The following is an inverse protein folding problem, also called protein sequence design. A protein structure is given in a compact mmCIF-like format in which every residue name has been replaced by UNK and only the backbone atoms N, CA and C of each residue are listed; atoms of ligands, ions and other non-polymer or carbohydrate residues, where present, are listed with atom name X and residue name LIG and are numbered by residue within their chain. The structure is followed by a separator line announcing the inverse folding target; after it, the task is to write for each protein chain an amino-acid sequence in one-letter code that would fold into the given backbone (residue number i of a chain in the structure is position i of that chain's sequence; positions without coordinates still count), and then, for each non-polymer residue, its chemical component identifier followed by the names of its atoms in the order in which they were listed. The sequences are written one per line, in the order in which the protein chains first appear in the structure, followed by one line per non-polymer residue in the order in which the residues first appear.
data_IF_456295391651
#
_entry.id   IF_456295391651
#
_cell.length_a   1.000
_cell.length_b   1.000
_cell.length_c   1.000
_cell.angle_alpha   90.00
_cell.angle_beta   90.00
_cell.angle_gamma   90.00
#
_symmetry.space_group_name_H-M   'P 1'
#
loop_
_entity.id
_entity.type
_entity.pdbx_description
1 polymer ?
#
# COMPACT_ATOMS: atom_id res chain seq x y z
N UNK A 1 -11.32 -9.95 -10.39
CA UNK A 1 -12.44 -10.44 -9.31
C UNK A 1 -13.21 -8.43 -9.26
N UNK A 2 -14.37 -8.41 -8.97
CA UNK A 2 -15.08 -6.84 -8.84
C UNK A 2 -15.11 -6.59 -7.68
N UNK A 3 -15.07 -5.06 -7.28
CA UNK A 3 -15.03 -4.55 -6.10
C UNK A 3 -15.46 -4.88 -5.14
N UNK A 4 -16.93 -5.75 -5.25
CA UNK A 4 -17.82 -6.14 -4.31
C UNK A 4 -17.42 -7.36 -3.69
N UNK A 5 -16.95 -8.65 -4.28
CA UNK A 5 -16.45 -9.59 -4.76
C UNK A 5 -14.92 -9.44 -3.49
N UNK A 6 -13.85 -8.30 -4.26
CA UNK A 6 -12.78 -8.36 -3.01
C UNK A 6 -13.22 -7.45 -1.63
N UNK A 7 -14.00 -6.88 -1.10
CA UNK A 7 -14.58 -6.30 -0.34
C UNK A 7 -15.08 -7.30 0.38
N UNK A 8 -15.80 -8.03 0.36
CA UNK A 8 -16.46 -8.96 1.26
C UNK A 8 -15.59 -10.06 1.37
N UNK A 9 -14.96 -10.47 0.27
CA UNK A 9 -13.52 -11.78 0.56
C UNK A 9 -12.59 -10.98 1.66
N UNK A 10 -12.33 -9.84 1.99
CA UNK A 10 -11.94 -9.08 3.12
C UNK A 10 -12.29 -8.94 4.91
N UNK A 11 -13.79 -8.62 4.42
CA UNK A 11 -14.46 -9.12 5.98
C UNK A 11 -15.01 -10.44 6.22
N UNK A 12 -14.65 -11.51 5.12
CA UNK A 12 -15.05 -12.67 5.00
C UNK A 12 -13.49 -13.39 5.89
N UNK A 13 -12.38 -12.47 5.65
CA UNK A 13 -11.22 -13.21 6.00
C UNK A 13 -10.60 -13.25 7.33
N UNK A 14 -11.41 -12.02 7.92
CA UNK A 14 -10.81 -11.56 9.43
C UNK A 14 -12.25 -11.83 10.30
N UNK A 15 -12.47 -11.90 11.54
CA UNK A 15 -13.20 -11.60 12.54
C UNK A 15 -13.39 -10.41 13.46
N UNK A 16 -14.33 -9.67 13.79
CA UNK A 16 -14.29 -8.29 14.31
C UNK A 16 -13.05 -8.17 15.37
N UNK A 17 -12.98 -9.48 16.23
CA UNK A 17 -12.23 -10.02 17.32
C UNK A 17 -10.85 -9.80 16.74
N UNK A 18 -10.82 -9.48 15.76
CA UNK A 18 -9.33 -9.76 14.90
C UNK A 18 -8.83 -10.77 14.38
N UNK A 19 -9.39 -12.05 14.82
CA UNK A 19 -9.08 -13.81 14.32
C UNK A 19 -8.92 -13.70 12.84
N UNK A 20 -7.77 -14.16 12.15
CA UNK A 20 -7.94 -14.39 10.43
C UNK A 20 -8.64 -15.99 10.68
N UNK A 21 -9.29 -16.24 9.67
CA UNK A 21 -10.26 -17.43 9.31
C UNK A 21 -10.05 -17.79 8.34
N UNK A 22 -8.87 -17.64 7.53
CA UNK A 22 -8.45 -18.33 5.98
C UNK A 22 -7.23 -18.34 5.77
N UNK A 23 -6.62 -19.39 5.53
CA UNK A 23 -5.48 -19.77 5.28
C UNK A 23 -4.58 -18.53 4.19
N UNK A 24 -4.31 -17.50 4.53
CA UNK A 24 -4.49 -16.46 3.67
C UNK A 24 -2.80 -16.41 2.68
N UNK A 25 -3.40 -16.82 1.37
CA UNK A 25 -2.19 -16.50 0.64
C UNK A 25 -1.63 -15.02 0.92
N UNK A 26 -0.36 -14.48 0.79
CA UNK A 26 0.17 -13.50 1.54
C UNK A 26 0.27 -12.76 0.65
N UNK A 27 -0.66 -10.93 0.60
CA UNK A 27 0.12 -10.28 1.40
C UNK A 27 -1.42 -10.56 2.75
N UNK A 28 -1.29 -10.46 4.25
CA UNK A 28 -2.13 -10.29 5.12
C UNK A 28 -3.39 -9.63 5.29
N UNK A 29 -4.71 -10.08 5.32
CA UNK A 29 -5.43 -9.04 5.19
C UNK A 29 -5.47 -8.14 6.20
N UNK A 30 -6.06 -6.85 5.49
CA UNK A 30 -5.76 -5.50 5.78
C UNK A 30 -6.42 -5.41 7.34
N UNK A 31 -7.75 -5.68 7.23
CA UNK A 31 -8.37 -5.18 8.06
C UNK A 31 -8.00 -5.93 9.70
N UNK A 32 -6.95 -7.08 9.55
CA UNK A 32 -5.91 -7.62 10.54
C UNK A 32 -4.91 -6.51 10.98
N UNK A 33 -4.33 -6.31 10.15
CA UNK A 33 -3.35 -5.50 10.05
C UNK A 33 -3.36 -4.10 11.08
N UNK A 34 -4.74 -3.45 10.69
CA UNK A 34 -5.12 -2.63 11.39
C UNK A 34 -6.11 -2.65 12.44
N UNK A 35 -6.58 -4.21 13.33
CA UNK A 35 -7.08 -4.17 14.49
C UNK A 35 -6.37 -3.68 15.43
N UNK A 36 -6.97 -2.53 15.94
CA UNK A 36 -6.48 -1.93 17.19
C UNK A 36 -6.57 -2.52 18.79
N UNK A 37 -7.50 -3.85 18.77
CA UNK A 37 -7.26 -5.26 19.35
C UNK A 37 -5.76 -6.21 19.52
N UNK A 38 -5.52 -6.15 18.24
CA UNK A 38 -3.83 -6.66 18.08
C UNK A 38 -3.21 -5.77 18.13
N UNK A 39 -3.28 -4.14 17.72
CA UNK A 39 -2.17 -3.57 17.90
C UNK A 39 -2.00 -3.65 19.57
N UNK A 40 -3.24 -3.47 20.46
CA UNK A 40 -2.25 -3.02 21.96
C UNK A 40 -1.98 -4.61 22.59
N UNK A 41 -2.53 -5.31 22.23
CA UNK A 41 -1.82 -6.81 22.64
C UNK A 41 -0.72 -7.05 22.27
N UNK A 42 -0.35 -6.75 21.35
CA UNK A 42 1.18 -6.78 20.70
C UNK A 42 2.01 -5.92 21.41
N UNK A 43 1.68 -4.74 21.20
CA UNK A 43 2.88 -3.41 21.52
C UNK A 43 3.08 -3.07 22.67
N UNK A 44 1.18 -3.66 23.88
CA UNK A 44 1.15 -3.86 25.04
C UNK A 44 2.30 -4.34 25.43
N UNK A 45 2.24 -5.78 25.19
CA UNK A 45 3.05 -7.06 25.75
C UNK A 45 4.46 -6.42 25.82
N UNK A 46 5.05 -5.57 24.67
CA UNK A 46 6.51 -4.97 24.14
C UNK A 46 6.84 -4.24 25.34
N UNK A 47 5.89 -2.90 25.46
CA UNK A 47 6.17 -1.50 25.82
C UNK A 47 5.42 -1.25 27.22
N UNK A 48 4.28 -2.17 27.63
CA UNK A 48 3.56 -1.77 28.52
C UNK A 48 2.14 -1.11 27.48
N UNK A 49 0.89 -0.94 28.11
CA UNK A 49 0.00 -0.52 27.46
C UNK A 49 -0.49 0.92 27.98
N UNK A 50 0.48 1.29 28.92
CA UNK A 50 0.46 2.75 29.41
C UNK A 50 1.02 3.64 29.06
N UNK A 51 2.19 3.15 28.13
CA UNK A 51 3.01 3.64 27.38
C UNK A 51 2.72 3.86 25.78
N UNK A 52 1.60 3.72 25.56
CA UNK A 52 0.52 3.13 23.95
C UNK A 52 0.33 5.06 24.11
N UNK A 53 0.48 5.57 23.04
CA UNK A 53 -0.59 6.71 22.81
C UNK A 53 -1.08 6.84 21.50
N UNK A 54 -2.71 6.44 21.59
CA UNK A 54 -3.38 6.37 20.02
C UNK A 54 -3.70 7.78 19.91
N UNK A 55 -3.39 8.04 18.62
CA UNK A 55 -4.08 9.82 18.32
C UNK A 55 -4.88 9.48 17.56
N UNK A 56 -6.24 9.78 17.85
CA UNK A 56 -7.60 9.71 16.43
C UNK A 56 -7.61 11.37 16.30
N UNK A 57 -7.42 11.68 14.70
CA UNK A 57 -7.64 12.80 14.54
C UNK A 57 -9.57 13.07 14.10
N UNK A 58 -9.54 14.02 14.35
CA UNK A 58 -11.21 15.28 14.23
C UNK A 58 -10.89 14.91 12.37
N UNK A 59 -12.15 15.10 12.31
CA UNK A 59 -12.58 14.75 10.74
C UNK A 59 -12.43 16.02 10.51
N UNK A 60 -11.69 16.42 9.36
CA UNK A 60 -11.18 17.75 8.71
C UNK A 60 -10.27 18.79 9.06
N UNK A 61 -9.59 18.61 10.36
CA UNK A 61 -8.20 18.58 11.48
C UNK A 61 -7.16 17.83 10.70
N UNK A 62 -6.77 18.55 9.45
CA UNK A 62 -5.17 18.18 8.99
C UNK A 62 -4.23 18.64 9.79
N UNK A 63 -4.50 19.40 10.36
CA UNK A 63 -2.91 20.16 11.44
C UNK A 63 -2.62 18.92 13.09
N UNK A 64 -4.29 18.28 13.35
CA UNK A 64 -4.17 18.06 14.46
C UNK A 64 -3.10 16.80 14.89
N UNK A 65 -2.64 15.82 14.00
CA UNK A 65 -2.00 14.54 14.06
C UNK A 65 -0.36 16.07 14.57
N UNK A 66 -0.07 16.79 13.72
CA UNK A 66 1.29 17.26 13.90
C UNK A 66 1.29 18.24 15.09
N UNK A 67 0.49 18.47 15.84
CA UNK A 67 0.41 19.39 17.50
C UNK A 67 0.67 18.21 18.22
N UNK A 68 -0.21 17.38 17.95
CA UNK A 68 -0.39 16.16 19.03
C UNK A 68 1.35 15.68 19.03
N UNK A 69 2.18 15.16 18.20
CA UNK A 69 3.50 15.03 18.02
C UNK A 69 4.33 16.15 18.75
N UNK A 70 4.06 17.11 18.24
CA UNK A 70 4.74 18.38 19.08
C UNK A 70 4.72 17.86 20.35
N UNK A 71 3.58 18.31 20.79
CA UNK A 71 2.98 18.17 22.24
C UNK A 71 3.95 16.69 23.52
N UNK A 72 3.80 15.90 22.69
CA UNK A 72 4.68 14.52 23.04
C UNK A 72 6.10 15.03 22.77
N UNK A 73 6.79 15.64 22.06
CA UNK A 73 7.89 15.69 21.38
C UNK A 73 7.90 17.07 22.75
N UNK A 74 7.53 17.74 23.42
CA UNK A 74 7.36 18.71 23.83
C UNK A 74 8.28 20.27 23.25
N UNK A 75 8.19 20.06 21.92
CA UNK A 75 8.91 20.99 20.86
C UNK A 75 7.64 21.93 20.44
N UNK A 76 7.73 23.58 20.21
CA UNK A 76 6.94 24.50 19.51
C UNK A 76 6.18 23.74 18.06
N UNK A 77 5.61 24.59 17.91
CA UNK A 77 4.42 24.00 16.94
C UNK A 77 5.10 24.84 15.35
N UNK A 78 6.30 23.64 14.72
CA UNK A 78 6.95 23.85 13.64
C UNK A 78 6.81 22.63 12.50
N UNK A 79 5.82 21.82 12.57
CA UNK A 79 5.30 20.89 11.15
C UNK A 79 4.25 21.63 10.76
N UNK A 80 4.92 21.59 9.32
CA UNK A 80 3.26 21.50 8.67
C UNK A 80 3.85 20.57 7.44
N UNK A 81 2.43 20.56 6.68
CA UNK A 81 1.88 19.40 5.76
C UNK A 81 3.04 19.78 4.81
N UNK A 82 3.34 18.38 3.90
CA UNK A 82 3.82 18.92 2.94
C UNK A 82 3.14 19.35 2.11
N UNK A 83 3.72 19.57 0.70
CA UNK A 83 3.35 20.54 -0.07
C UNK A 83 2.67 19.72 -1.50
N UNK A 84 3.24 18.23 -1.70
CA UNK A 84 2.76 17.17 -1.84
C UNK A 84 1.47 16.06 -0.96
N UNK A 85 0.15 16.10 -1.39
CA UNK A 85 -0.88 15.44 -0.38
C UNK A 85 -0.57 14.06 -0.66
N UNK A 86 -0.70 13.18 -0.27
CA UNK A 86 -0.80 11.21 -0.22
C UNK A 86 -2.02 11.41 -0.77
N UNK A 87 -2.52 12.44 -2.06
CA UNK A 87 -3.34 12.24 -2.80
C UNK A 87 -3.40 10.70 -3.53
N UNK A 88 -4.91 9.83 -3.70
CA UNK A 88 -4.76 8.73 -4.38
C UNK A 88 -5.26 9.06 -5.57
N UNK A 89 -5.25 8.34 -6.71
CA UNK A 89 -5.69 8.44 -7.95
C UNK A 89 -6.84 8.36 -7.78
N UNK A 90 -7.52 9.14 -8.48
CA UNK A 90 -9.50 9.00 -8.90
C UNK A 90 -10.06 7.80 -9.24
N UNK A 91 -10.78 7.72 -9.03
CA UNK A 91 -11.84 6.17 -9.44
C UNK A 91 -11.38 5.52 -11.39
N UNK A 92 -11.99 5.79 -12.54
CA UNK A 92 -11.10 5.99 -13.25
C UNK A 92 -9.95 5.38 -13.58
N UNK A 93 -9.01 5.97 -13.09
CA UNK A 93 -7.55 5.92 -13.36
C UNK A 93 -7.04 4.91 -12.51
N UNK A 94 -7.53 4.58 -11.25
CA UNK A 94 -7.18 3.63 -10.35
C UNK A 94 -7.73 2.59 -11.15
N UNK A 95 -9.05 2.05 -11.53
CA UNK A 95 -9.78 0.94 -12.20
C UNK A 95 -8.68 0.84 -13.66
N UNK A 96 -8.23 1.78 -14.34
CA UNK A 96 -7.21 1.60 -15.37
C UNK A 96 -5.83 1.00 -14.52
N UNK A 97 -5.72 1.36 -13.91
CA UNK A 97 -4.42 0.82 -13.14
C UNK A 97 -4.68 -0.81 -12.63
N UNK A 98 -5.73 -0.76 -12.19
CA UNK A 98 -6.00 -2.63 -11.56
C UNK A 98 -6.24 -3.29 -13.02
N UNK A 99 -7.18 -2.34 -13.98
CA UNK A 99 -7.12 -3.63 -15.49
C UNK A 99 -5.93 -3.78 -15.67
N UNK A 100 -4.41 -2.84 -15.58
CA UNK A 100 -3.09 -3.00 -15.96
C UNK A 100 -2.87 -4.18 -15.18
N UNK A 101 -2.76 -3.93 -13.58
CA UNK A 101 -2.21 -5.02 -12.98
C UNK A 101 -2.45 -6.33 -13.31
N UNK A 102 -4.14 -6.33 -13.41
CA UNK A 102 -4.78 -7.88 -13.75
C UNK A 102 -3.85 -8.43 -14.89
N UNK A 103 -3.79 -7.18 -15.95
CA UNK A 103 -3.40 -8.09 -17.26
C UNK A 103 -1.93 -8.50 -17.19
N UNK A 104 -1.28 -7.85 -16.31
CA UNK A 104 0.17 -7.70 -16.04
C UNK A 104 0.36 -9.29 -15.76
N UNK A 105 0.03 -9.76 -14.25
CA UNK A 105 -0.17 -11.06 -13.31
C UNK A 105 -0.82 -11.90 -14.46
N UNK A 106 -1.56 -11.72 -15.08
CA UNK A 106 -2.36 -12.93 -15.74
C UNK A 106 -1.02 -13.45 -17.13
N UNK A 107 -0.78 -12.61 -17.55
CA UNK A 107 0.65 -12.89 -18.46
C UNK A 107 1.74 -12.95 -18.30
N UNK A 108 2.46 -13.73 -16.09
CA UNK A 108 3.28 -14.22 -15.56
C UNK A 108 4.48 -12.49 -15.16
N UNK A 109 3.63 -11.65 -15.02
CA UNK A 109 4.23 -10.33 -14.95
C UNK A 109 4.86 -10.29 -13.10
N UNK A 110 6.22 -10.56 -12.84
CA UNK A 110 6.31 -10.84 -11.62
C UNK A 110 5.93 -9.29 -10.62
N UNK A 111 5.62 -9.68 -9.05
CA UNK A 111 5.50 -8.52 -8.39
C UNK A 111 6.84 -7.44 -7.69
N UNK A 112 8.09 -8.45 -8.05
CA UNK A 112 9.15 -7.30 -7.23
C UNK A 112 9.52 -6.46 -8.46
N UNK A 113 9.03 -6.74 -9.27
CA UNK A 113 9.50 -5.68 -10.69
C UNK A 113 8.19 -4.92 -10.86
N UNK A 114 6.81 -5.36 -10.70
CA UNK A 114 5.66 -4.02 -10.98
C UNK A 114 5.79 -3.28 -9.65
N UNK A 115 6.50 -3.69 -8.58
CA UNK A 115 6.46 -3.16 -7.29
C UNK A 115 7.66 -2.09 -7.37
N UNK A 116 9.13 -2.30 -8.07
CA UNK A 116 9.80 -1.32 -8.40
C UNK A 116 9.44 -0.52 -9.44
N UNK A 117 9.10 -0.87 -10.79
CA UNK A 117 8.60 -0.17 -11.25
C UNK A 117 7.24 1.26 -11.38
N UNK A 118 6.37 0.84 -10.88
CA UNK A 118 4.79 1.40 -10.37
C UNK A 118 5.23 1.68 -8.71
N UNK A 119 5.51 1.37 -7.72
CA UNK A 119 5.95 1.47 -6.64
C UNK A 119 6.79 2.54 -6.28
N UNK A 120 7.77 2.59 -7.09
CA UNK A 120 9.28 3.58 -6.55
C UNK A 120 9.10 4.38 -7.92
N UNK A 121 9.31 3.99 -9.17
CA UNK A 121 10.10 4.75 -10.08
C UNK A 121 8.58 5.69 -10.69
N UNK A 122 7.25 5.29 -10.64
CA UNK A 122 6.39 6.26 -11.54
C UNK A 122 5.93 7.34 -10.19
N UNK A 123 5.86 5.89 -9.02
CA UNK A 123 5.13 7.16 -7.89
C UNK A 123 5.10 8.17 -7.45
N UNK A 124 5.91 9.01 -7.80
CA UNK A 124 5.89 10.78 -7.62
C UNK A 124 4.78 11.42 -9.12
N UNK A 125 5.31 10.63 -10.27
CA UNK A 125 4.48 11.16 -11.02
C UNK A 125 3.25 10.82 -11.22
N UNK A 126 2.54 9.72 -10.76
CA UNK A 126 1.18 9.12 -10.26
C UNK A 126 0.62 9.83 -9.14
N UNK A 127 1.48 10.62 -8.58
CA UNK A 127 0.89 11.50 -7.15
C UNK A 127 0.65 12.87 -7.93
N UNK A 128 1.69 13.02 -8.76
CA UNK A 128 1.64 14.29 -9.15
C UNK A 128 0.40 14.25 -10.80
N UNK A 129 0.20 13.19 -11.15
CA UNK A 129 -1.49 12.90 -11.67
C UNK A 129 -2.60 13.27 -10.98
N UNK A 130 -2.40 12.40 -9.91
CA UNK A 130 -3.93 12.46 -8.79
C UNK A 130 -4.17 13.85 -8.24
N UNK A 131 -3.06 14.89 -8.09
CA UNK A 131 -3.37 16.34 -7.91
C UNK A 131 -3.81 17.34 -9.01
N UNK A 132 -3.83 16.40 -10.03
CA UNK A 132 -4.46 17.12 -11.32
C UNK A 132 -5.40 16.63 -12.04
N UNK A 133 -5.34 15.36 -12.04
CA UNK A 133 -6.73 14.68 -12.26
C UNK A 133 -8.44 15.33 -11.76
N UNK A 134 -9.53 14.93 -12.69
CA UNK A 134 -11.06 15.51 -12.74
C UNK A 134 -10.59 14.67 -10.66
N UNK A 135 -11.06 15.18 -9.43
CA UNK A 135 -11.60 14.89 -8.79
C UNK A 135 -12.85 13.51 -8.68
N UNK A 136 -11.97 12.24 -8.46
CA UNK A 136 -13.94 11.59 -8.54
C UNK A 136 -13.23 10.39 -7.43
N UNK A 137 -13.88 10.69 -6.37
CA UNK A 137 -13.80 10.13 -4.96
C UNK A 137 -13.66 8.05 -5.38
N UNK A 138 -13.39 7.32 -4.69
CA UNK A 138 -13.70 5.83 -4.91
C UNK A 138 -14.81 6.16 -3.05
N UNK A 139 -15.65 5.49 -3.31
CA UNK A 139 -16.58 5.37 -2.28
C UNK A 139 -16.85 3.81 -1.68
N UNK A 140 -17.13 3.04 -0.90
CA UNK A 140 -17.19 2.25 -0.61
C UNK A 140 -19.19 1.87 -0.28
N UNK A 141 -19.74 0.51 -0.66
CA UNK A 141 -21.27 0.55 -0.52
C UNK A 141 -21.31 0.47 0.87
N UNK A 142 -22.63 0.72 1.52
CA UNK A 142 -22.80 0.74 2.21
C UNK A 142 -22.83 -0.11 3.30
N UNK A 143 -23.25 -1.61 2.75
CA UNK A 143 -23.23 -2.91 3.36
C UNK A 143 -21.39 -2.85 4.42
N UNK A 144 -20.68 -1.94 3.22
CA UNK A 144 -19.18 -2.15 4.06
C UNK A 144 -19.05 -0.84 4.79
N UNK A 145 -19.32 0.00 4.63
CA UNK A 145 -19.61 1.14 6.19
C UNK A 145 -19.97 0.30 7.37
N UNK A 146 -20.89 -0.18 7.11
CA UNK A 146 -21.85 -0.69 8.54
C UNK A 146 -21.14 -1.99 8.94
N UNK A 147 -20.48 -3.04 8.04
CA UNK A 147 -19.10 -4.16 8.75
C UNK A 147 -18.09 -3.29 9.26
N UNK A 148 -17.55 -2.31 8.39
CA UNK A 148 -16.59 -1.23 8.83
C UNK A 148 -16.69 -0.73 10.29
N UNK A 149 -17.76 -0.41 10.83
CA UNK A 149 -18.45 -0.01 12.03
C UNK A 149 -18.42 -0.84 12.87
N UNK A 150 -19.40 -2.31 12.30
CA UNK A 150 -19.24 -3.14 13.69
C UNK A 150 -17.81 -3.50 14.29
N UNK A 151 -16.46 -3.71 12.78
CA UNK A 151 -15.53 -4.07 13.58
C UNK A 151 -14.54 -3.07 13.92
N UNK A 152 -14.76 -2.08 13.97
CA UNK A 152 -14.65 -0.46 14.83
C UNK A 152 -14.89 -0.48 16.01
N UNK A 153 -16.44 -1.15 16.06
CA UNK A 153 -17.46 -0.60 17.87
C UNK A 153 -16.47 -1.91 18.42
N UNK A 154 -15.78 -3.04 17.75
CA UNK A 154 -15.16 -3.85 18.94
C UNK A 154 -13.80 -3.65 18.88
N UNK A 155 -13.23 -2.63 18.35
CA UNK A 155 -12.05 -2.48 18.50
C UNK A 155 -11.64 -0.95 19.27
N UNK A 156 -12.87 0.08 19.48
CA UNK A 156 -13.18 1.02 20.23
C UNK A 156 -13.61 0.45 21.58
N UNK A 157 -14.53 -0.60 22.17
CA UNK A 157 -14.19 -1.15 23.28
C UNK A 157 -12.82 -1.77 23.78
N UNK A 158 -12.12 -2.59 22.95
CA UNK A 158 -10.77 -3.00 22.98
C UNK A 158 -9.96 -1.80 23.66
N UNK A 159 -10.05 -0.56 23.32
CA UNK A 159 -9.00 0.53 22.99
C UNK A 159 -10.05 1.00 24.38
N UNK A 160 -10.94 1.28 25.16
CA UNK A 160 -11.75 1.91 26.33
C UNK A 160 -11.26 0.93 27.32
N UNK A 161 -10.70 -0.64 27.04
CA UNK A 161 -10.80 -1.57 28.03
C UNK A 161 -8.98 -1.91 28.57
N UNK A 162 -8.78 -0.82 27.22
CA UNK A 162 -6.87 -0.99 27.86
C UNK A 162 -6.41 0.25 28.83
N UNK A 163 -5.40 0.06 28.98
CA UNK A 163 -4.60 0.78 30.15
C UNK A 163 -4.08 2.22 29.13
N UNK A 164 -4.15 2.26 27.69
CA UNK A 164 -3.73 3.20 26.59
C UNK A 164 -3.84 4.70 26.40
N UNK A 165 -3.10 5.75 26.34
CA UNK A 165 -3.52 7.14 26.26
C UNK A 165 -4.09 7.13 25.36
N UNK A 166 -5.16 7.97 25.40
CA UNK A 166 -6.31 8.32 23.77
C UNK A 166 -5.92 9.80 24.00
N UNK A 167 -5.58 10.38 22.64
CA UNK A 167 -5.59 11.51 22.51
C UNK A 167 -6.33 12.05 21.07
N UNK A 168 -8.02 12.54 21.44
CA UNK A 168 -9.77 12.58 20.68
C UNK A 168 -10.41 11.87 20.97
N UNK A 169 -11.49 11.74 20.05
CA UNK A 169 -12.77 11.04 20.44
C UNK A 169 -12.64 10.00 19.34
N UNK A 170 -12.41 9.03 20.46
CA UNK A 170 -13.02 7.81 19.55
C UNK A 170 -14.24 7.44 18.14
N UNK A 171 -15.05 7.94 18.80
CA UNK A 171 -16.29 7.99 17.94
C UNK A 171 -15.83 8.50 16.77
N UNK A 172 -14.99 9.51 16.67
CA UNK A 172 -14.44 9.66 15.39
C UNK A 172 -13.98 8.82 14.36
N UNK A 173 -13.86 7.53 14.55
CA UNK A 173 -13.43 6.22 14.06
C UNK A 173 -14.91 5.36 13.21
N UNK A 174 -15.90 5.71 13.85
CA UNK A 174 -17.09 5.67 13.26
C UNK A 174 -17.86 6.72 12.19
N UNK A 175 -18.34 5.72 11.05
CA UNK A 175 -18.86 6.52 9.85
C UNK A 175 -20.33 6.29 10.09
N UNK A 176 -21.19 7.29 9.71
CA UNK A 176 -22.81 7.27 9.03
C UNK A 176 -22.46 6.35 7.97
N UNK A 177 -23.31 5.02 7.86
CA UNK A 177 -23.25 4.06 6.66
C UNK A 177 -24.90 4.88 5.51
N UNK A 178 -25.47 6.02 6.13
CA UNK A 178 -26.36 6.78 5.33
C UNK A 178 -26.07 7.62 4.27
N UNK A 179 -24.53 8.29 4.46
CA UNK A 179 -23.90 8.69 3.75
C UNK A 179 -23.36 7.87 2.38
N UNK A 180 -23.41 6.37 2.61
CA UNK A 180 -23.03 5.52 1.63
C UNK A 180 -23.83 5.26 0.57
N UNK A 181 -23.57 4.75 -0.57
CA UNK A 181 -24.64 4.35 -1.56
C UNK A 181 -24.77 2.55 -1.57
N UNK A 182 -26.01 2.57 -1.51
CA UNK A 182 -26.58 1.07 -1.63
C UNK A 182 -25.60 0.22 -2.62
N UNK A 183 -25.12 1.00 -4.06
CA UNK A 183 -24.35 0.20 -4.98
C UNK A 183 -23.03 1.46 -5.23
N UNK A 184 -22.20 0.70 -5.76
CA UNK A 184 -20.84 1.30 -6.18
C UNK A 184 -21.36 1.09 -7.48
N UNK A 185 -21.20 2.21 -8.39
CA UNK A 185 -20.99 2.81 -9.83
C UNK A 185 -19.67 2.42 -10.12
N UNK A 186 -19.15 1.41 -10.82
CA UNK A 186 -18.10 1.63 -11.29
C UNK A 186 -17.61 2.36 -12.39
N UNK A 187 -16.59 3.61 -12.50
CA UNK A 187 -16.72 4.14 -13.39
C UNK A 187 -16.05 3.62 -14.98
N UNK A 188 -16.93 3.64 -16.36
CA UNK A 188 -16.87 2.85 -17.22
C UNK A 188 -16.36 3.61 -18.07
N UNK A 189 -15.42 4.93 -18.34
CA UNK A 189 -15.12 5.78 -19.11
C UNK A 189 -13.58 5.99 -18.18
N UNK A 190 -12.47 6.46 -18.73
CA UNK A 190 -11.81 7.80 -18.44
C UNK A 190 -11.34 8.65 -19.30
N UNK A 191 -10.70 9.76 -19.22
CA UNK A 191 -10.41 10.54 -20.26
C UNK A 191 -9.69 10.28 -21.32
N UNK A 192 -9.09 10.57 -22.52
CA UNK A 192 -7.77 10.05 -22.98
C UNK A 192 -6.97 10.80 -22.75
N UNK A 193 -6.73 11.94 -22.69
CA UNK A 193 -5.79 12.75 -21.70
C UNK A 193 -5.01 11.71 -20.75
N UNK A 194 -6.05 12.01 -19.72
CA UNK A 194 -5.47 10.90 -18.16
C UNK A 194 -4.98 9.58 -18.95
N UNK A 195 -5.63 8.64 -19.55
CA UNK A 195 -5.26 7.61 -20.43
C UNK A 195 -3.75 7.42 -20.29
N UNK A 196 -3.79 8.51 -21.91
CA UNK A 196 -2.82 8.82 -22.36
C UNK A 196 -1.05 9.07 -21.14
N UNK A 197 -1.79 9.83 -20.06
CA UNK A 197 -0.75 10.68 -19.22
C UNK A 197 -0.21 8.88 -18.27
N UNK A 198 -0.75 8.12 -17.63
CA UNK A 198 -1.04 6.56 -17.00
C UNK A 198 0.05 5.76 -18.23
N UNK A 199 -0.31 6.03 -19.39
CA UNK A 199 0.83 5.10 -20.07
C UNK A 199 2.08 5.73 -20.46
N UNK A 200 1.89 7.30 -20.09
CA UNK A 200 3.64 7.94 -20.46
C UNK A 200 4.12 7.20 -19.18
N UNK A 201 3.54 7.66 -17.52
CA UNK A 201 4.10 7.20 -16.62
C UNK A 201 4.77 5.79 -16.75
N UNK A 202 3.97 4.83 -17.18
CA UNK A 202 3.74 3.28 -17.02
C UNK A 202 5.51 2.97 -18.11
N UNK A 203 5.28 3.53 -19.13
CA UNK A 203 6.29 3.55 -19.93
C UNK A 203 7.33 4.30 -19.69
N UNK A 204 7.45 5.39 -19.10
CA UNK A 204 8.82 5.66 -18.78
C UNK A 204 9.17 5.32 -17.52
N UNK A 205 9.09 4.68 -16.34
CA UNK A 205 9.25 3.93 -15.39
C UNK A 205 9.51 2.40 -15.91
N UNK A 206 8.94 1.83 -17.17
CA UNK A 206 9.64 0.63 -17.56
C UNK A 206 11.15 0.88 -18.61
N UNK A 207 10.94 1.90 -18.81
CA UNK A 207 12.40 2.41 -19.87
C UNK A 207 13.17 2.80 -18.82
N UNK A 208 13.10 3.12 -17.57
CA UNK A 208 13.97 3.79 -16.62
C UNK A 208 14.36 3.04 -16.28
N UNK A 209 13.51 1.47 -15.71
CA UNK A 209 14.11 0.42 -15.06
C UNK A 209 14.82 -0.53 -15.96
N UNK A 210 14.49 -0.50 -17.10
CA UNK A 210 15.15 -1.37 -18.32
C UNK A 210 16.59 -1.28 -18.21
N UNK A 211 16.95 0.12 -18.20
CA UNK A 211 18.25 0.99 -18.25
C UNK A 211 18.78 0.63 -17.22
N UNK A 212 18.35 0.95 -15.57
CA UNK A 212 18.41 0.11 -14.70
C UNK A 212 19.52 -1.35 -14.89
N UNK A 213 18.72 -2.23 -15.57
CA UNK A 213 18.80 -3.39 -15.35
C UNK A 213 20.20 -3.43 -16.47
N UNK A 214 20.69 -2.70 -17.73
CA UNK A 214 21.22 -2.87 -17.97
C UNK A 214 22.51 -2.60 -17.38
N UNK A 215 22.80 -1.48 -16.77
CA UNK A 215 23.73 -0.94 -16.37
C UNK A 215 24.37 -1.60 -15.51
N UNK A 216 23.42 -2.07 -14.51
CA UNK A 216 23.18 -3.13 -13.53
C UNK A 216 24.37 -4.36 -13.77
N UNK A 217 23.53 -5.13 -15.33
CA UNK A 217 23.63 -6.44 -15.69
C UNK A 217 26.04 -6.15 -15.81
N UNK A 218 26.63 -7.41 -15.48
CA UNK A 218 27.79 -7.11 -15.39
C UNK A 218 28.41 -6.98 -16.87
N UNK A 219 29.29 -6.12 -17.39
CA UNK A 219 29.57 -6.05 -18.71
C UNK A 219 29.87 -7.09 -19.38
N UNK A 220 29.93 -7.69 -20.24
CA UNK A 220 29.83 -8.46 -20.71
C UNK A 220 31.30 -8.41 -21.41
N UNK A 221 31.77 -7.37 -21.48
CA UNK A 221 33.23 -6.92 -21.80
C UNK A 221 34.12 -7.68 -20.52
N UNK A 222 35.01 -8.87 -21.53
CA UNK A 222 35.60 -9.78 -21.13
C UNK A 222 37.17 -8.81 -20.73
N UNK A 223 37.16 -7.64 -21.19
CA UNK A 223 38.27 -6.45 -20.78
C UNK A 223 38.33 -6.60 -19.29
N UNK A 224 37.17 -6.57 -18.76
CA UNK A 224 37.29 -5.81 -17.11
C UNK A 224 37.29 -7.10 -16.19
N UNK A 225 37.64 -8.32 -17.04
CA UNK A 225 37.75 -9.84 -16.39
C UNK A 225 39.72 -9.43 -16.61
N UNK A 226 40.52 -9.93 -15.30
CA UNK A 226 42.00 -10.38 -15.35
C UNK A 226 41.89 -11.40 -16.42
N UNK A 227 43.15 -11.42 -17.21
CA UNK A 227 43.38 -12.74 -18.23
C UNK A 227 43.35 -14.01 -16.95
N UNK A 228 43.87 -14.12 -15.78
CA UNK A 228 43.89 -15.00 -15.03
C UNK A 228 42.84 -15.76 -14.66
N UNK A 229 42.04 -15.30 -14.25
CA UNK A 229 40.41 -15.52 -13.80
C UNK A 229 39.69 -16.06 -15.10
N UNK A 230 39.97 -15.30 -16.03
CA UNK A 230 39.60 -16.26 -17.48
C UNK A 230 39.74 -17.75 -17.85
N UNK A 231 41.40 -17.72 -17.40
CA UNK A 231 41.87 -19.18 -17.44
C UNK A 231 41.52 -20.16 -16.95
N UNK A 232 41.45 -19.50 -15.57
CA UNK A 232 41.08 -20.23 -14.59
C UNK A 232 39.66 -20.93 -14.69
N UNK A 233 38.33 -20.09 -14.94
CA UNK A 233 37.08 -20.44 -15.51
C UNK A 233 37.62 -21.61 -16.39
N UNK A 234 38.27 -21.01 -17.82
CA UNK A 234 38.26 -22.13 -18.82
C UNK A 234 39.00 -23.04 -18.57
N UNK A 235 39.93 -23.45 -17.56
CA UNK A 235 40.19 -24.86 -16.86
C UNK A 235 39.50 -25.53 -16.36
N UNK A 236 38.73 -25.04 -15.61
CA UNK A 236 37.31 -25.27 -14.57
C UNK A 236 36.50 -25.97 -15.27
N UNK A 237 35.72 -25.57 -16.76
CA UNK A 237 34.61 -25.99 -17.35
C UNK A 237 35.36 -26.92 -18.54
N UNK A 238 36.95 -27.05 -18.72
CA UNK A 238 37.53 -28.36 -19.18
C UNK A 238 37.54 -29.32 -18.45
N UNK A 239 37.84 -28.89 -17.25
CA UNK A 239 37.72 -30.51 -16.46
C UNK A 239 36.27 -30.82 -16.00
N UNK A 240 35.21 -30.09 -16.01
CA UNK A 240 34.23 -30.34 -15.53
C UNK A 240 33.52 -31.29 -16.96
N UNK A 241 33.79 -30.82 -18.08
CA UNK A 241 33.66 -31.66 -19.40
C UNK A 241 34.31 -32.42 -19.68
N UNK A 242 35.48 -32.55 -19.24
CA UNK A 242 36.52 -34.55 -18.90
C UNK A 242 35.75 -34.83 -17.99
N UNK A 243 35.16 -34.76 -16.53
CA UNK A 243 35.29 -35.67 -15.63
C UNK A 243 33.79 -36.18 -16.00
N UNK A 244 32.70 -35.62 -16.90
CA UNK A 244 31.49 -36.16 -17.58
C UNK A 244 31.54 -37.43 -18.34
N UNK A 245 32.81 -37.58 -18.96
CA UNK A 245 32.34 -38.60 -19.92
C UNK A 245 33.19 -40.15 -18.49
#
# INVERSE_FOLDING_TARGET
MPLEEWLAGHFDAVRPDGTVVVDPPLPMPQIHRFSLRRVIAEWGAAFGEENLVLVVPAPGDRRGNFRVFEALMGVPEVLAPPAMDNASLPFPEAEMLRAFNNAYTARGGDHPTWMFAMGTIARPRLRELAGRATPYGITAPRWAAERGNDYTADWITAVRESDATVVGDLDHLLVDPDAFPERVEVPGNVSVETAGQLIDIAFAAALDQGRRQRDAAPSDDLSAHGSRDLAREVARRVRRRVTRR
#
